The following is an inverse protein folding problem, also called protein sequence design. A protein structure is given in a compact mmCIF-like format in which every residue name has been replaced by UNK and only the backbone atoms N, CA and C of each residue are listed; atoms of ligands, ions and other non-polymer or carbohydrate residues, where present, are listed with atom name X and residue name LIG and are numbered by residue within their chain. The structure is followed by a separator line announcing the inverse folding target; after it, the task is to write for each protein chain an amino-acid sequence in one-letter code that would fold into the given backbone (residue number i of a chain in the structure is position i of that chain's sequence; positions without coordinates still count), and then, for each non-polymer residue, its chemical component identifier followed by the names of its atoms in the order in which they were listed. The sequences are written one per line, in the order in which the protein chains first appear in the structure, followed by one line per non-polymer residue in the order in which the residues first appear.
data_IF_407153127121
#
_entry.id   IF_407153127121
#
_cell.length_a   1.000
_cell.length_b   1.000
_cell.length_c   1.000
_cell.angle_alpha   90.00
_cell.angle_beta   90.00
_cell.angle_gamma   90.00
#
_symmetry.space_group_name_H-M   'P 1'
#
loop_
_entity.id
_entity.type
_entity.pdbx_description
1 polymer ?
#
# COMPACT_ATOMS: atom_id res chain seq x y z
N UNK A 1 -22.18 1.94 -6.40
CA UNK A 1 -20.98 2.05 -5.86
C UNK A 1 -21.42 3.19 -5.10
N UNK A 2 -21.54 4.33 -4.97
CA UNK A 2 -21.25 5.57 -3.66
C UNK A 2 -21.83 5.03 -2.45
N UNK A 3 -22.71 4.11 -2.59
CA UNK A 3 -23.58 3.81 -1.04
C UNK A 3 -22.67 2.94 -0.36
N UNK A 4 -21.67 1.61 -0.97
CA UNK A 4 -20.98 0.83 -0.71
C UNK A 4 -20.19 1.11 0.03
N UNK A 5 -19.28 2.33 -0.58
CA UNK A 5 -18.35 3.08 -0.58
C UNK A 5 -18.06 3.55 0.74
N UNK A 6 -19.09 4.66 1.06
CA UNK A 6 -19.56 4.95 2.48
C UNK A 6 -19.82 3.66 3.36
N UNK A 7 -19.99 3.23 3.46
CA UNK A 7 -20.54 1.95 4.06
C UNK A 7 -19.27 1.36 5.41
N UNK A 8 -18.00 0.62 3.74
CA UNK A 8 -16.46 0.72 3.89
C UNK A 8 -15.74 1.48 4.71
N UNK A 9 -16.09 2.76 4.36
CA UNK A 9 -15.62 3.94 4.58
C UNK A 9 -15.78 4.29 6.37
N UNK A 10 -17.37 4.29 6.73
CA UNK A 10 -18.12 3.86 8.03
C UNK A 10 -16.74 3.09 8.82
N UNK A 11 -16.98 1.40 8.57
CA UNK A 11 -16.79 0.63 9.49
C UNK A 11 -15.11 1.19 9.97
N UNK A 12 -14.17 1.63 8.79
CA UNK A 12 -12.77 2.15 8.99
C UNK A 12 -12.64 2.78 9.91
N UNK A 13 -13.58 4.28 9.92
CA UNK A 13 -13.64 5.43 11.05
C UNK A 13 -13.47 5.17 12.40
N UNK A 14 -14.37 3.87 12.48
CA UNK A 14 -13.93 3.67 14.14
C UNK A 14 -12.67 3.45 14.64
N UNK A 15 -11.35 2.52 13.65
CA UNK A 15 -10.34 2.11 13.89
C UNK A 15 -9.33 2.86 14.79
N UNK A 16 -10.17 4.16 15.43
CA UNK A 16 -8.81 5.10 15.99
C UNK A 16 -7.91 4.71 17.37
N UNK A 17 -8.70 3.72 17.71
CA UNK A 17 -8.25 3.31 19.52
C UNK A 17 -8.09 1.31 19.81
N UNK A 18 -7.09 1.23 19.39
CA UNK A 18 -6.37 0.07 19.80
C UNK A 18 -5.11 -0.26 18.84
N UNK A 19 -3.87 0.32 19.71
CA UNK A 19 -2.65 -0.68 19.41
C UNK A 19 -2.25 -1.45 19.76
N UNK A 20 -1.76 -2.54 18.87
CA UNK A 20 -1.15 -3.46 18.77
C UNK A 20 0.11 -3.67 17.93
N UNK A 21 0.74 -3.90 18.47
CA UNK A 21 2.42 -3.99 17.64
C UNK A 21 2.38 -4.94 16.29
N UNK A 22 1.68 -5.00 15.05
CA UNK A 22 1.56 -6.23 13.89
C UNK A 22 3.12 -6.74 13.68
N UNK A 23 3.65 -8.07 13.68
CA UNK A 23 4.75 -8.55 12.96
C UNK A 23 4.04 -9.71 11.84
N UNK A 24 3.96 -8.58 10.40
CA UNK A 24 3.29 -8.94 9.01
C UNK A 24 4.72 -9.31 8.55
N UNK A 25 4.38 -10.69 7.89
CA UNK A 25 5.16 -11.44 6.88
C UNK A 25 5.68 -10.19 5.59
N UNK A 26 6.45 -9.45 4.83
CA UNK A 26 7.05 -8.86 4.20
C UNK A 26 6.94 -9.01 2.67
N UNK A 27 5.76 -8.43 2.44
CA UNK A 27 5.57 -7.86 1.00
C UNK A 27 6.38 -6.65 0.70
N UNK A 28 7.25 -6.36 -0.58
CA UNK A 28 8.14 -5.53 -0.89
C UNK A 28 7.42 -4.10 -0.83
N UNK A 29 6.52 -3.63 0.04
CA UNK A 29 6.48 -1.91 0.01
C UNK A 29 7.35 -1.99 1.25
N UNK A 30 8.38 -1.25 0.56
CA UNK A 30 9.70 -0.64 1.09
C UNK A 30 9.41 0.77 1.42
N UNK A 31 9.42 1.07 2.43
CA UNK A 31 9.35 2.94 2.95
C UNK A 31 10.51 3.27 2.76
N UNK A 32 10.95 4.11 1.65
CA UNK A 32 11.60 5.12 1.72
C UNK A 32 11.93 5.93 3.11
N UNK A 33 12.60 5.60 3.86
CA UNK A 33 13.18 6.31 5.09
C UNK A 33 14.53 7.59 4.33
N UNK A 34 13.24 8.51 3.86
CA UNK A 34 14.09 9.53 3.24
C UNK A 34 14.45 10.11 4.76
N UNK A 35 15.76 10.56 5.07
CA UNK A 35 16.78 10.98 6.30
C UNK A 35 16.72 12.34 6.41
N UNK A 36 15.06 12.97 6.30
CA UNK A 36 14.77 14.47 7.30
C UNK A 36 14.21 13.35 8.82
N UNK A 37 15.71 13.58 9.56
CA UNK A 37 15.07 13.48 10.66
C UNK A 37 14.17 14.59 11.31
N UNK A 38 12.99 14.69 11.22
CA UNK A 38 11.97 14.47 12.14
C UNK A 38 11.60 13.86 13.01
N UNK A 39 12.56 14.04 14.39
CA UNK A 39 12.27 13.15 15.35
C UNK A 39 10.97 13.78 15.81
N UNK A 40 9.72 13.47 15.60
CA UNK A 40 8.64 13.41 16.43
C UNK A 40 8.55 11.65 16.39
N UNK A 41 8.52 11.51 17.47
CA UNK A 41 7.98 10.09 17.73
C UNK A 41 6.39 10.21 17.73
N UNK A 42 6.16 10.63 16.98
CA UNK A 42 4.59 10.52 16.29
C UNK A 42 4.06 8.84 15.63
N UNK A 43 3.33 8.84 15.85
CA UNK A 43 2.73 7.78 15.05
C UNK A 43 2.40 7.98 14.02
N UNK A 44 3.00 7.52 12.90
CA UNK A 44 2.76 7.78 11.21
C UNK A 44 1.05 7.04 11.40
N UNK A 45 -0.06 7.36 11.26
CA UNK A 45 -0.84 6.65 11.25
C UNK A 45 -1.09 6.84 9.62
N UNK A 46 -0.81 7.26 9.08
CA UNK A 46 -0.67 7.24 7.50
C UNK A 46 -0.20 5.68 7.26
N UNK A 47 1.06 6.01 7.08
CA UNK A 47 2.16 4.46 6.78
C UNK A 47 1.10 3.16 7.55
N UNK A 48 0.56 3.67 8.56
CA UNK A 48 0.11 2.11 9.39
C UNK A 48 -0.75 1.97 8.35
N UNK A 49 -2.18 2.74 7.91
CA UNK A 49 -3.07 2.82 7.30
C UNK A 49 -3.03 1.65 6.46
N UNK A 50 -1.63 2.13 5.29
CA UNK A 50 -1.52 1.90 3.95
C UNK A 50 -1.18 0.62 4.65
N UNK A 51 -0.18 0.09 5.53
CA UNK A 51 0.34 -1.01 5.63
C UNK A 51 -0.84 -2.20 6.50
N UNK A 52 -1.54 -1.64 7.17
CA UNK A 52 -2.64 -2.89 6.92
C UNK A 52 -3.67 -3.01 5.93
N UNK A 53 -3.91 -1.57 5.20
CA UNK A 53 -4.93 -2.25 4.18
C UNK A 53 -4.44 -3.19 2.72
N UNK A 54 -2.94 -2.77 2.81
CA UNK A 54 -2.39 -3.91 2.02
C UNK A 54 -1.92 -4.98 2.63
N UNK A 55 -1.94 -5.30 3.68
CA UNK A 55 -2.17 -7.08 4.20
C UNK A 55 -3.33 -7.32 4.46
N UNK A 56 -4.41 -6.45 4.69
CA UNK A 56 -5.99 -7.08 4.73
C UNK A 56 -6.51 -7.55 2.74
N UNK A 57 -5.91 -6.06 1.97
CA UNK A 57 -5.86 -6.98 0.62
C UNK A 57 -5.73 -8.00 0.14
N UNK A 58 -3.98 -8.57 0.97
CA UNK A 58 -3.99 -9.53 -0.10
C UNK A 58 -3.76 -10.56 0.50
N UNK A 59 -4.46 -10.63 1.55
CA UNK A 59 -5.31 -12.05 2.62
C UNK A 59 -6.56 -12.18 1.58
N UNK A 60 -7.07 -10.93 1.30
CA UNK A 60 -8.29 -11.36 0.89
C UNK A 60 -8.18 -12.11 -0.61
N UNK A 61 -6.97 -11.19 -1.06
CA UNK A 61 -6.86 -11.31 -2.73
C UNK A 61 -6.32 -13.36 -3.17
N UNK A 62 -5.34 -13.47 -1.81
CA UNK A 62 -4.89 -14.54 -1.61
C UNK A 62 -6.06 -15.58 -1.62
N UNK A 63 -7.12 -15.28 -0.55
CA UNK A 63 -8.31 -16.23 -0.18
C UNK A 63 -8.69 -16.57 -1.12
N UNK A 64 -9.69 -15.69 -2.32
CA UNK A 64 -10.09 -15.36 -3.48
C UNK A 64 -9.59 -16.22 -4.92
N UNK A 65 -8.15 -15.98 -4.22
CA UNK A 65 -7.76 -16.85 -5.54
C UNK A 65 -7.70 -18.63 -5.13
N UNK A 66 -6.92 -18.99 -4.21
CA UNK A 66 -7.14 -20.00 -3.72
C UNK A 66 -7.82 -21.34 -3.39
N UNK A 67 -9.37 -20.69 -3.08
CA UNK A 67 -10.29 -21.35 -2.68
C UNK A 67 -11.60 -21.13 -3.52
N UNK A 68 -11.47 -19.54 -4.09
CA UNK A 68 -12.31 -19.23 -5.28
C UNK A 68 -13.59 -18.20 -4.37
N UNK A 69 -14.54 -18.28 -5.01
CA UNK A 69 -15.30 -17.22 -4.33
C UNK A 69 -16.30 -18.07 -3.61
N UNK A 70 -16.13 -17.50 -2.40
CA UNK A 70 -17.03 -17.42 -1.01
C UNK A 70 -18.39 -17.05 -1.33
N UNK A 71 -18.92 -18.26 -0.84
CA UNK A 71 -21.21 -17.74 -1.05
C UNK A 71 -21.18 -16.87 0.16
N UNK A 72 -20.69 -16.97 1.24
CA UNK A 72 -20.86 -16.09 2.32
C UNK A 72 -19.84 -15.01 2.61
N UNK A 73 -19.81 -13.86 3.67
CA UNK A 73 -19.31 -13.00 4.17
C UNK A 73 -18.28 -13.70 5.28
N UNK A 74 -19.15 -14.64 6.01
CA UNK A 74 -18.60 -14.65 7.59
C UNK A 74 -17.30 -15.72 7.17
N UNK A 75 -17.31 -16.39 5.93
CA UNK A 75 -16.09 -17.38 5.33
C UNK A 75 -14.87 -16.61 4.43
N UNK A 76 -15.65 -15.71 4.21
CA UNK A 76 -14.42 -14.74 3.61
C UNK A 76 -13.53 -14.24 4.74
N UNK A 77 -14.23 -13.28 5.38
CA UNK A 77 -13.92 -12.76 6.68
C UNK A 77 -13.40 -13.09 7.72
N UNK A 78 -13.38 -14.58 7.85
CA UNK A 78 -13.17 -15.45 8.78
C UNK A 78 -11.79 -15.91 8.56
N UNK A 79 -11.45 -15.83 7.41
CA UNK A 79 -10.16 -15.49 6.50
C UNK A 79 -9.31 -14.57 7.13
N UNK A 80 -9.87 -13.60 6.95
CA UNK A 80 -9.31 -12.08 7.85
C UNK A 80 -8.64 -11.90 8.85
N UNK A 81 -9.77 -12.65 9.72
CA UNK A 81 -9.94 -12.82 11.22
C UNK A 81 -8.50 -13.55 11.92
N UNK A 82 -8.45 -14.60 10.98
CA UNK A 82 -7.18 -15.70 11.51
C UNK A 82 -6.15 -15.00 11.02
N UNK A 83 -5.75 -14.64 9.48
CA UNK A 83 -4.06 -14.45 9.30
C UNK A 83 -4.05 -12.88 9.78
N UNK A 84 -5.14 -11.88 10.15
CA UNK A 84 -4.49 -10.30 10.36
C UNK A 84 -4.95 -10.45 12.07
N UNK A 85 -5.90 -9.72 12.12
CA UNK A 85 -6.92 -9.55 13.64
C UNK A 85 -8.20 -10.23 13.64
N UNK A 86 -8.99 -10.68 14.92
CA UNK A 86 -10.22 -10.87 15.07
C UNK A 86 -11.22 -9.34 14.46
N UNK A 87 -10.48 -8.46 15.16
CA UNK A 87 -10.64 -6.90 14.89
C UNK A 87 -11.45 -6.71 13.87
N UNK A 88 -10.00 -7.00 12.48
CA UNK A 88 -10.10 -6.21 11.18
C UNK A 88 -11.58 -7.82 10.23
N UNK A 89 -11.34 -9.09 10.80
CA UNK A 89 -12.19 -10.08 10.56
C UNK A 89 -13.64 -9.05 10.94
N UNK A 90 -13.64 -8.98 11.90
CA UNK A 90 -15.36 -8.33 12.39
C UNK A 90 -15.69 -6.71 11.02
N UNK A 91 -14.78 -5.96 11.15
CA UNK A 91 -14.65 -4.91 10.34
C UNK A 91 -15.34 -5.44 8.96
N UNK A 92 -14.29 -6.44 8.37
CA UNK A 92 -14.67 -6.84 6.96
C UNK A 92 -16.00 -7.69 7.14
N UNK A 93 -16.50 -8.31 8.02
CA UNK A 93 -17.75 -9.13 7.60
C UNK A 93 -18.90 -7.94 7.58
N UNK A 94 -18.88 -7.13 8.65
CA UNK A 94 -19.78 -5.98 8.25
C UNK A 94 -19.82 -5.07 7.21
N UNK A 95 -18.40 -4.26 6.42
CA UNK A 95 -17.77 -4.36 5.30
C UNK A 95 -18.98 -4.65 3.90
N UNK A 96 -18.47 -6.51 4.16
CA UNK A 96 -19.04 -7.15 3.35
C UNK A 96 -20.69 -7.92 3.14
N UNK A 97 -21.27 -8.11 3.91
CA UNK A 97 -22.63 -7.67 4.25
C UNK A 97 -23.34 -6.74 4.07
N UNK A 98 -23.09 -5.46 4.29
CA UNK A 98 -23.30 -4.46 3.75
C UNK A 98 -23.12 -4.26 2.66
N UNK A 99 -22.56 -4.78 1.84
CA UNK A 99 -22.23 -4.81 0.46
C UNK A 99 -23.04 -6.08 -0.93
N UNK A 100 -22.87 -7.04 -0.14
CA UNK A 100 -23.22 -8.46 0.32
C UNK A 100 -21.87 -9.35 -0.18
N UNK A 101 -21.95 -10.23 -0.52
CA UNK A 101 -20.58 -11.24 -0.43
C UNK A 101 -20.42 -11.24 -1.86
N UNK A 102 -20.75 -11.32 -3.02
CA UNK A 102 -20.48 -11.05 -4.38
C UNK A 102 -20.08 -10.06 -5.03
N UNK A 103 -20.86 -9.28 -4.39
CA UNK A 103 -20.22 -7.63 -5.18
C UNK A 103 -19.08 -7.37 -4.37
N UNK A 104 -18.92 -7.52 -3.02
CA UNK A 104 -17.60 -7.43 -2.23
C UNK A 104 -16.91 -7.99 -2.60
N UNK A 105 -16.36 -8.97 -3.14
CA UNK A 105 -15.93 -10.00 -3.97
C UNK A 105 -15.45 -9.20 -5.84
N UNK A 106 -16.59 -8.92 -5.87
CA UNK A 106 -15.90 -8.42 -7.39
C UNK A 106 -15.39 -7.12 -6.80
N UNK A 107 -15.39 -6.08 -5.98
CA UNK A 107 -15.27 -4.73 -5.65
C UNK A 107 -13.60 -5.27 -5.65
N UNK A 108 -13.27 -6.01 -4.92
CA UNK A 108 -11.88 -6.19 -4.16
C UNK A 108 -10.65 -6.82 -5.62
N UNK A 109 -11.83 -7.31 -5.91
CA UNK A 109 -11.21 -7.86 -7.49
C UNK A 109 -11.21 -7.34 -8.82
N UNK A 110 -12.06 -6.20 -9.15
CA UNK A 110 -11.94 -5.44 -9.80
C UNK A 110 -11.75 -4.08 -9.33
N UNK A 111 -12.06 -3.10 -8.49
CA UNK A 111 -11.77 -1.75 -8.09
C UNK A 111 -10.60 -2.08 -8.05
N UNK A 112 -9.60 -1.32 -8.67
CA UNK A 112 -7.97 -1.16 -8.01
C UNK A 112 -8.35 -0.53 -6.91
N UNK A 113 -8.22 -1.09 -5.82
CA UNK A 113 -8.49 -0.58 -4.29
C UNK A 113 -7.40 -0.27 -4.41
N UNK A 114 -6.95 0.68 -4.61
CA UNK A 114 -5.46 1.55 -4.11
C UNK A 114 -5.52 2.03 -2.08
N UNK A 115 -4.32 0.75 -1.96
CA UNK A 115 -4.90 1.48 -0.13
C UNK A 115 -4.44 2.90 0.37
N UNK A 116 -3.33 3.91 -0.87
CA UNK A 116 -3.82 5.22 -0.16
C UNK A 116 -4.59 5.48 -0.22
N UNK A 117 -5.41 6.09 -1.44
CA UNK A 117 -6.66 6.24 -1.61
C UNK A 117 -7.86 6.22 -0.37
N UNK A 118 -7.76 4.71 0.28
CA UNK A 118 -8.49 4.45 0.74
C UNK A 118 -8.31 5.30 2.30
N UNK A 119 -6.93 5.41 2.61
CA UNK A 119 -6.75 6.14 3.77
C UNK A 119 -6.51 7.86 3.74
N UNK A 120 -6.53 8.16 2.10
CA UNK A 120 -6.84 9.35 2.38
C UNK A 120 -8.43 9.89 2.51
N UNK A 121 -9.48 8.74 1.67
CA UNK A 121 -10.67 8.92 2.60
C UNK A 121 -11.08 8.77 3.86
N UNK A 122 -10.26 8.23 4.71
CA UNK A 122 -10.38 7.41 5.83
C UNK A 122 -9.91 8.85 7.05
N UNK A 123 -9.42 9.97 6.08
CA UNK A 123 -8.62 11.09 6.61
C UNK A 123 -7.48 10.68 7.47
N UNK A 124 -6.67 9.26 7.22
CA UNK A 124 -5.56 9.11 8.30
C UNK A 124 -4.65 9.59 7.07
N UNK A 125 -4.39 9.92 6.10
CA UNK A 125 -3.39 10.42 4.97
C UNK A 125 -3.84 11.66 4.38
N UNK A 126 -2.53 12.77 4.33
CA UNK A 126 -2.60 13.83 3.68
C UNK A 126 -3.17 13.80 1.93
N UNK A 127 -4.20 14.78 1.91
CA UNK A 127 -4.79 14.88 0.28
C UNK A 127 -4.16 15.73 -0.06
N UNK A 128 -3.55 15.93 -1.12
CA UNK A 128 -3.40 17.36 -1.90
C UNK A 128 -3.51 17.00 -3.72
N UNK A 129 -5.04 17.40 -3.54
CA UNK A 129 -6.07 17.28 -5.06
C UNK A 129 -4.93 17.77 -6.39
N UNK A 130 -4.43 18.93 -5.79
CA UNK A 130 -3.50 20.05 -7.12
C UNK A 130 -2.03 20.04 -6.84
N UNK A 131 -1.51 18.53 -6.10
CA UNK A 131 0.03 17.91 -5.66
C UNK A 131 0.71 17.35 -7.44
N UNK A 132 2.39 18.16 -7.39
CA UNK A 132 2.29 17.73 -8.80
C UNK A 132 3.79 17.09 -8.11
N UNK A 133 4.69 16.20 -9.24
CA UNK A 133 5.95 15.99 -9.04
C UNK A 133 6.26 15.84 -10.59
N UNK A 134 7.67 16.25 -10.90
CA UNK A 134 8.08 16.35 -12.40
C UNK A 134 9.60 15.82 -11.81
N UNK A 135 9.77 14.19 -12.46
CA UNK A 135 11.79 13.59 -12.18
C UNK A 135 12.27 14.72 -13.32
N UNK A 136 13.43 14.66 -12.25
CA UNK A 136 14.59 15.86 -13.00
C UNK A 136 15.96 15.14 -13.28
N UNK A 137 15.90 13.83 -12.28
CA UNK A 137 17.19 12.97 -12.54
C UNK A 137 16.89 11.40 -12.28
N UNK A 138 17.33 10.73 -13.44
CA UNK A 138 17.14 8.85 -13.07
C UNK A 138 18.06 8.58 -13.14
N UNK A 139 19.00 7.81 -12.65
CA UNK A 139 20.05 7.07 -12.63
C UNK A 139 19.81 5.76 -11.48
N UNK A 140 20.51 4.71 -12.51
CA UNK A 140 20.83 3.41 -11.79
C UNK A 140 22.87 3.17 -12.16
N UNK A 141 22.95 2.05 -10.45
CA UNK A 141 24.38 1.78 -10.66
C UNK A 141 24.47 0.73 -9.89
N UNK A 142 25.06 -0.44 -10.80
CA UNK A 142 25.17 -0.54 -11.71
C UNK A 142 24.21 -0.45 -13.17
N UNK A 143 24.63 0.03 -13.63
CA UNK A 143 23.32 -0.61 -14.74
C UNK A 143 22.53 -1.82 -15.47
N UNK A 144 23.59 -2.71 -15.50
CA UNK A 144 23.30 -3.84 -15.28
C UNK A 144 24.01 -4.80 -14.43
N UNK A 145 24.05 -6.24 -14.16
CA UNK A 145 24.41 -6.88 -13.43
C UNK A 145 23.54 -7.94 -13.35
N UNK A 146 24.35 -9.52 -12.74
CA UNK A 146 24.16 -10.83 -12.72
C UNK A 146 22.93 -10.52 -11.49
N UNK A 147 22.10 -11.63 -11.40
CA UNK A 147 20.97 -12.16 -10.13
C UNK A 147 22.03 -11.69 -8.42
N UNK A 148 21.23 -11.47 -7.68
CA UNK A 148 22.07 -10.42 -6.52
C UNK A 148 22.64 -10.24 -6.53
N UNK A 149 22.77 -8.76 -7.44
CA UNK A 149 23.31 -7.49 -7.54
C UNK A 149 23.10 -6.11 -6.84
N UNK A 150 23.25 -5.83 -6.31
CA UNK A 150 22.38 -4.48 -5.29
C UNK A 150 23.06 -3.22 -6.34
N UNK A 151 21.20 -2.53 -6.86
CA UNK A 151 21.63 -1.50 -8.09
C UNK A 151 21.33 -0.34 -7.05
N UNK A 152 21.70 0.64 -6.68
CA UNK A 152 21.63 1.80 -6.20
C UNK A 152 21.04 2.61 -7.37
N UNK A 153 19.60 3.27 -6.95
CA UNK A 153 18.88 4.09 -7.93
C UNK A 153 18.97 5.31 -7.06
N UNK A 154 19.30 6.25 -7.56
CA UNK A 154 18.91 7.79 -7.88
C UNK A 154 18.22 8.71 -8.76
N UNK A 155 17.35 9.07 -7.89
CA UNK A 155 16.21 9.65 -8.44
C UNK A 155 15.63 11.13 -7.98
N UNK A 156 15.73 11.83 -8.57
CA UNK A 156 15.30 13.18 -8.19
C UNK A 156 14.01 13.98 -8.77
N UNK A 157 13.58 14.42 -8.17
CA UNK A 157 12.15 15.03 -8.54
C UNK A 157 11.90 16.99 -8.39
N UNK A 158 10.97 17.38 -8.92
CA UNK A 158 10.60 18.46 -8.43
C UNK A 158 8.91 18.63 -8.19
N UNK A 159 8.79 19.65 -7.38
CA UNK A 159 7.17 19.67 -7.13
C UNK A 159 6.95 21.20 -7.05
N UNK A 160 6.19 22.08 -7.25
CA UNK A 160 5.73 23.54 -7.33
C UNK A 160 4.79 23.19 -6.23
N UNK A 161 3.48 22.37 -6.38
CA UNK A 161 2.40 22.52 -5.59
C UNK A 161 2.70 21.54 -3.98
N UNK A 162 3.83 20.75 -4.13
CA UNK A 162 3.96 20.00 -2.72
C UNK A 162 3.03 18.57 -3.58
N UNK A 163 3.16 17.61 -3.02
CA UNK A 163 2.72 16.13 -2.87
C UNK A 163 2.00 15.39 -1.91
N UNK A 164 0.99 14.96 -2.37
CA UNK A 164 -0.06 13.98 -1.53
C UNK A 164 1.26 12.87 -0.83
N UNK A 165 0.25 11.90 -0.07
CA UNK A 165 1.06 10.62 -0.15
C UNK A 165 0.87 9.78 -1.49
N UNK A 166 1.71 8.90 -2.03
CA UNK A 166 2.33 8.36 -3.10
C UNK A 166 2.73 7.02 -3.08
N UNK A 167 3.20 6.61 -4.63
CA UNK A 167 3.96 5.38 -4.27
C UNK A 167 4.93 5.51 -5.53
N UNK A 168 6.52 5.36 -5.54
CA UNK A 168 7.46 5.07 -6.48
C UNK A 168 7.29 3.34 -6.67
N UNK A 169 7.24 3.25 -7.88
CA UNK A 169 7.08 1.82 -8.34
C UNK A 169 8.60 1.53 -9.20
N UNK A 170 9.67 0.50 -8.90
CA UNK A 170 10.48 0.25 -9.56
C UNK A 170 10.82 -0.91 -10.36
N UNK A 171 10.23 -1.11 -11.67
CA UNK A 171 10.14 -2.51 -12.47
C UNK A 171 11.94 -2.82 -12.93
N UNK A 172 12.23 -4.13 -12.51
CA UNK A 172 13.31 -4.24 -13.28
C UNK A 172 13.07 -5.47 -14.03
N UNK A 173 13.72 -5.90 -15.17
CA UNK A 173 13.49 -6.93 -15.94
C UNK A 173 14.55 -7.60 -16.23
N UNK A 174 14.60 -9.08 -16.17
CA UNK A 174 15.73 -9.79 -16.13
C UNK A 174 16.35 -9.96 -17.95
N UNK A 175 17.11 -11.02 -18.07
CA UNK A 175 17.80 -11.22 -19.46
C UNK A 175 16.19 -11.97 -20.36
N UNK A 176 15.55 -12.61 -19.62
CA UNK A 176 14.28 -13.95 -19.75
C UNK A 176 13.00 -12.65 -20.09
N UNK A 177 13.21 -11.24 -20.16
CA UNK A 177 11.93 -10.22 -19.94
C UNK A 177 11.10 -11.17 -18.30
N UNK A 178 11.41 -11.20 -17.50
CA UNK A 178 10.61 -11.77 -16.43
C UNK A 178 10.53 -10.21 -15.39
N UNK A 179 9.55 -9.70 -15.25
CA UNK A 179 9.97 -8.67 -14.11
C UNK A 179 9.69 -8.51 -12.61
N UNK A 180 10.73 -7.73 -12.14
CA UNK A 180 10.08 -7.42 -10.87
C UNK A 180 10.24 -6.17 -10.19
N UNK A 181 8.92 -6.33 -9.21
CA UNK A 181 8.12 -4.94 -8.67
C UNK A 181 8.85 -4.53 -7.35
N UNK A 182 8.95 -2.93 -7.56
CA UNK A 182 9.48 -2.90 -5.88
C UNK A 182 8.98 -1.70 -5.62
N UNK A 183 7.85 -1.27 -5.03
CA UNK A 183 7.30 -0.44 -4.31
C UNK A 183 7.56 0.56 -3.28
N UNK A 184 7.69 1.65 -2.80
CA UNK A 184 8.04 2.80 -2.07
C UNK A 184 7.13 3.76 -1.74
N UNK A 185 6.95 3.64 -0.56
CA UNK A 185 5.85 4.52 0.14
C UNK A 185 6.24 5.69 0.08
N UNK A 186 5.85 7.15 -0.68
CA UNK A 186 6.74 8.35 -0.14
C UNK A 186 5.39 9.03 0.51
N UNK A 187 6.05 9.65 1.40
CA UNK A 187 4.88 10.54 2.62
C UNK A 187 4.43 12.06 1.29
N UNK A 188 3.86 12.61 2.11
CA UNK A 188 3.34 14.07 1.24
C UNK A 188 4.53 14.77 1.69
N UNK A 189 5.13 15.59 0.54
CA UNK A 189 5.81 16.50 0.23
C UNK A 189 5.54 18.18 0.43
N UNK A 190 5.86 19.02 0.77
CA UNK A 190 5.93 20.19 0.14
C UNK A 190 6.68 20.67 -0.85
N UNK A 191 6.22 21.90 -1.82
CA UNK A 191 6.98 22.28 -2.88
C UNK A 191 8.51 22.37 -2.23
N UNK A 192 9.09 21.96 -3.74
CA UNK A 192 10.47 21.59 -3.42
C UNK A 192 11.35 20.64 -4.47
N UNK A 193 13.07 20.55 -4.23
CA UNK A 193 13.26 19.50 -4.88
C UNK A 193 13.67 18.48 -3.99
N UNK A 194 13.72 17.37 -4.39
CA UNK A 194 13.59 16.10 -3.91
C UNK A 194 15.20 15.02 -4.56
N UNK A 195 15.65 14.35 -3.92
CA UNK A 195 16.25 13.39 -4.21
C UNK A 195 16.26 12.09 -3.29
N UNK A 196 15.98 11.14 -4.01
CA UNK A 196 16.03 9.68 -2.84
C UNK A 196 16.99 8.87 -3.41
N UNK A 197 17.38 8.22 -2.83
CA UNK A 197 18.23 7.11 -3.17
C UNK A 197 18.29 5.67 -2.84
N UNK A 198 18.07 4.70 -3.16
CA UNK A 198 17.37 3.63 -3.07
C UNK A 198 18.35 2.47 -3.61
N UNK A 199 18.29 1.44 -2.77
CA UNK A 199 19.15 -0.29 -2.87
C UNK A 199 17.86 -0.77 -3.34
N UNK A 200 18.12 -1.28 -4.36
CA UNK A 200 17.62 -3.28 -4.82
C UNK A 200 18.40 -3.86 -4.93
N UNK A 201 18.00 -4.89 -4.52
CA UNK A 201 18.80 -5.97 -5.06
C UNK A 201 17.97 -6.91 -5.67
N UNK A 202 18.03 -7.36 -6.48
CA UNK A 202 17.06 -8.57 -7.54
C UNK A 202 17.23 -9.83 -6.88
N UNK A 203 16.14 -10.39 -6.43
CA UNK A 203 15.50 -11.56 -6.19
C UNK A 203 16.44 -12.46 -6.70
N UNK A 204 16.96 -13.74 -6.05
CA UNK A 204 17.14 -14.90 -7.17
C UNK A 204 16.07 -15.42 -6.80
N UNK A 205 16.01 -16.09 -8.45
CA UNK A 205 14.79 -17.54 -8.95
C UNK A 205 14.63 -18.50 -7.72
#
# INVERSE_FOLDING_TARGET
MYKILTVILLVFIGVSSATRSFNTPSNNLQRLISDHRDKNVGFDICSTCIDEAVTVLNVLLQAILDEGIYATCGDLCGIVANKTSPFLGKVCDIACDAAGALEFIHLIVKADLDPIWYCEMAKMCEINDHGDAKFTNFGVYPNTGPQGTQFEIDCSFKSLNGTGTSMLRFIMADSHNQTSDNDFLIDAKKPGTYTEKIGLITASA
#
